data_IF_889887021602
#
_entry.id   IF_889887021602
#
_cell.length_a   1.000
_cell.length_b   1.000
_cell.length_c   1.000
_cell.angle_alpha   90.00
_cell.angle_beta   90.00
_cell.angle_gamma   90.00
#
_symmetry.space_group_name_H-M   'P 1'
#
loop_
_entity.id
_entity.type
_entity.pdbx_description
1 polymer ?
2 polymer ?
3 non-polymer ?
4 water ?
#
# COMPACT_ATOMS: atom_id res chain seq x y z
N UNK A 1 -24.73 2.68 5.41
CA UNK A 1 -24.22 3.95 4.91
C UNK A 1 -23.87 3.85 3.41
N UNK A 2 -23.60 4.99 2.78
CA UNK A 2 -23.24 4.99 1.36
C UNK A 2 -21.82 4.46 1.20
N UNK A 3 -21.65 3.45 0.34
CA UNK A 3 -20.32 2.88 0.10
C UNK A 3 -20.00 2.81 -1.39
N UNK A 4 -18.78 3.20 -1.76
CA UNK A 4 -18.33 3.07 -3.14
C UNK A 4 -17.18 2.08 -3.20
N UNK A 5 -17.13 1.27 -4.25
CA UNK A 5 -16.02 0.33 -4.43
C UNK A 5 -15.69 0.12 -5.90
N UNK A 6 -14.48 0.47 -6.28
CA UNK A 6 -14.00 0.33 -7.66
C UNK A 6 -13.79 -1.13 -8.04
N UNK A 7 -13.98 -1.42 -9.32
CA UNK A 7 -13.56 -2.69 -9.91
C UNK A 7 -12.90 -2.40 -11.24
N UNK A 8 -11.90 -3.20 -11.56
CA UNK A 8 -11.26 -3.10 -12.86
C UNK A 8 -10.12 -4.08 -12.96
N UNK A 9 -9.68 -4.36 -14.20
CA UNK A 9 -8.45 -5.12 -14.36
C UNK A 9 -7.28 -4.22 -14.00
N UNK A 10 -6.37 -4.71 -13.18
CA UNK A 10 -5.21 -3.94 -12.77
C UNK A 10 -4.18 -3.75 -13.86
N UNK A 11 -4.43 -4.34 -15.02
CA UNK A 11 -3.51 -4.26 -16.14
C UNK A 11 -4.25 -3.92 -17.43
N UNK A 12 -3.74 -2.94 -18.17
CA UNK A 12 -4.26 -2.62 -19.49
C UNK A 12 -3.09 -2.48 -20.48
N UNK A 13 -3.24 -3.04 -21.67
CA UNK A 13 -2.18 -2.89 -22.68
C UNK A 13 -2.19 -1.48 -23.25
N UNK A 14 -1.00 -0.96 -23.60
CA UNK A 14 -0.93 0.37 -24.21
C UNK A 14 -1.82 0.44 -25.46
N UNK A 15 -2.53 1.57 -25.58
CA UNK A 15 -3.48 1.86 -26.65
C UNK A 15 -4.85 1.22 -26.47
N UNK A 16 -4.96 0.24 -25.57
CA UNK A 16 -6.27 -0.36 -25.32
C UNK A 16 -7.14 0.56 -24.47
N UNK A 17 -8.37 0.14 -24.21
CA UNK A 17 -9.30 0.96 -23.44
C UNK A 17 -9.44 0.48 -22.00
N UNK A 18 -9.14 1.36 -21.06
CA UNK A 18 -9.31 1.06 -19.64
C UNK A 18 -10.79 1.15 -19.28
N UNK A 19 -11.30 0.11 -18.64
CA UNK A 19 -12.70 0.09 -18.24
C UNK A 19 -12.82 -0.25 -16.76
N UNK A 20 -13.38 0.67 -15.98
CA UNK A 20 -13.57 0.51 -14.55
C UNK A 20 -15.03 0.69 -14.24
N UNK A 21 -15.47 0.10 -13.14
CA UNK A 21 -16.81 0.38 -12.64
C UNK A 21 -16.72 0.75 -11.17
N UNK A 22 -17.73 1.47 -10.69
CA UNK A 22 -17.81 1.80 -9.27
C UNK A 22 -19.13 1.27 -8.75
N UNK A 23 -19.09 0.30 -7.84
CA UNK A 23 -20.31 -0.25 -7.28
C UNK A 23 -20.79 0.62 -6.13
N UNK A 24 -22.02 1.13 -6.25
CA UNK A 24 -22.59 1.91 -5.16
C UNK A 24 -23.49 1.01 -4.32
N UNK A 25 -23.33 1.08 -3.00
CA UNK A 25 -24.26 0.41 -2.10
C UNK A 25 -24.74 1.32 -0.96
N UNK A 26 -25.89 0.98 -0.39
CA UNK A 26 -26.49 1.77 0.66
C UNK A 26 -27.10 3.04 0.09
N UNK A 27 -27.46 2.99 -1.19
CA UNK A 27 -27.93 4.18 -1.88
C UNK A 27 -28.42 3.81 -3.27
N UNK A 28 -29.46 4.49 -3.74
CA UNK A 28 -29.94 4.31 -5.09
C UNK A 28 -29.16 5.26 -5.98
N UNK A 29 -28.44 4.73 -6.96
CA UNK A 29 -27.50 5.55 -7.72
C UNK A 29 -28.14 6.75 -8.45
N UNK A 30 -29.35 6.57 -8.96
CA UNK A 30 -30.00 7.66 -9.68
C UNK A 30 -30.32 8.85 -8.74
N UNK A 31 -30.20 8.65 -7.43
CA UNK A 31 -30.47 9.72 -6.47
C UNK A 31 -29.31 10.69 -6.33
N UNK A 32 -28.10 10.24 -6.64
CA UNK A 32 -26.91 11.05 -6.41
C UNK A 32 -26.87 12.36 -7.18
N UNK A 33 -26.40 13.42 -6.53
CA UNK A 33 -26.19 14.68 -7.22
C UNK A 33 -25.00 14.57 -8.16
N UNK A 34 -23.95 13.86 -7.72
CA UNK A 34 -22.70 13.88 -8.45
C UNK A 34 -21.96 12.57 -8.31
N UNK A 35 -21.44 12.04 -9.42
CA UNK A 35 -20.53 10.90 -9.40
C UNK A 35 -19.32 11.27 -10.25
N UNK A 36 -18.14 10.82 -9.87
CA UNK A 36 -16.95 11.23 -10.61
C UNK A 36 -15.74 10.31 -10.42
N UNK A 37 -14.69 10.58 -11.17
CA UNK A 37 -13.47 9.79 -11.09
C UNK A 37 -12.29 10.72 -10.92
N UNK A 38 -11.42 10.36 -9.98
CA UNK A 38 -10.21 11.10 -9.69
C UNK A 38 -9.06 10.10 -9.81
N UNK A 39 -7.88 10.51 -10.24
CA UNK A 39 -6.76 9.56 -10.25
C UNK A 39 -5.51 10.19 -9.69
N UNK A 40 -4.57 9.32 -9.31
CA UNK A 40 -3.33 9.75 -8.70
C UNK A 40 -2.18 8.86 -9.17
N UNK A 41 -1.32 9.41 -10.05
CA UNK A 41 -0.14 8.63 -10.48
C UNK A 41 0.79 8.47 -9.29
N UNK A 42 1.68 7.46 -9.34
CA UNK A 42 2.57 7.27 -8.19
C UNK A 42 3.33 8.54 -7.83
N UNK A 43 3.26 8.89 -6.56
CA UNK A 43 3.98 10.05 -6.04
C UNK A 43 3.53 11.41 -6.53
N UNK A 44 2.33 11.51 -7.06
CA UNK A 44 1.86 12.81 -7.54
C UNK A 44 0.57 13.19 -6.82
N UNK A 45 -0.01 14.33 -7.18
CA UNK A 45 -1.22 14.79 -6.54
C UNK A 45 -2.47 14.18 -7.16
N UNK A 46 -3.62 14.79 -6.92
CA UNK A 46 -4.90 14.28 -7.40
C UNK A 46 -5.37 14.99 -8.67
N UNK A 47 -5.78 14.21 -9.66
CA UNK A 47 -6.25 14.77 -10.92
C UNK A 47 -7.69 14.41 -11.19
N UNK A 48 -8.53 15.42 -11.40
CA UNK A 48 -9.91 15.15 -11.81
C UNK A 48 -9.94 14.54 -13.21
N UNK A 49 -10.76 13.53 -13.39
CA UNK A 49 -10.91 12.88 -14.69
C UNK A 49 -12.22 13.29 -15.37
N UNK A 50 -13.33 13.05 -14.70
CA UNK A 50 -14.61 13.47 -15.25
C UNK A 50 -15.75 13.32 -14.25
N UNK A 51 -16.92 13.77 -14.66
CA UNK A 51 -18.07 13.91 -13.78
C UNK A 51 -19.34 13.56 -14.51
N UNK A 52 -20.31 13.00 -13.78
CA UNK A 52 -21.69 12.93 -14.26
C UNK A 52 -22.64 13.42 -13.15
N UNK A 53 -23.62 14.23 -13.53
CA UNK A 53 -24.58 14.81 -12.59
C UNK A 53 -25.90 14.11 -12.62
N UNK A 54 -26.73 14.38 -11.61
CA UNK A 54 -28.07 13.84 -11.51
C UNK A 54 -28.83 13.98 -12.83
N UNK A 55 -28.66 15.12 -13.48
CA UNK A 55 -29.35 15.45 -14.73
C UNK A 55 -28.87 14.60 -15.90
N UNK A 56 -27.74 13.93 -15.72
CA UNK A 56 -27.19 13.08 -16.76
C UNK A 56 -26.12 13.79 -17.56
N UNK A 57 -25.90 15.07 -17.27
CA UNK A 57 -24.85 15.84 -17.93
C UNK A 57 -23.48 15.31 -17.52
N UNK A 58 -22.59 15.18 -18.49
CA UNK A 58 -21.23 14.71 -18.23
C UNK A 58 -20.22 15.79 -18.58
N UNK A 59 -19.18 15.92 -17.75
CA UNK A 59 -18.08 16.85 -18.01
C UNK A 59 -16.76 16.13 -17.79
N UNK A 60 -15.78 16.39 -18.66
CA UNK A 60 -14.50 15.68 -18.58
C UNK A 60 -13.34 16.65 -18.59
N UNK A 61 -12.22 16.24 -17.99
CA UNK A 61 -11.01 17.04 -18.00
C UNK A 61 -10.52 17.21 -19.44
N UNK A 62 -10.40 18.47 -19.88
CA UNK A 62 -9.96 18.81 -21.24
C UNK A 62 -8.62 18.19 -21.61
N UNK A 63 -7.73 18.03 -20.65
CA UNK A 63 -6.42 17.46 -20.94
C UNK A 63 -6.52 15.99 -21.35
N UNK A 64 -7.70 15.41 -21.16
CA UNK A 64 -7.89 14.00 -21.48
C UNK A 64 -8.48 13.78 -22.88
N UNK A 65 -8.45 14.84 -23.69
CA UNK A 65 -8.57 14.74 -25.16
C UNK A 65 -9.68 13.82 -25.70
N UNK A 66 -10.90 14.02 -25.23
CA UNK A 66 -12.04 13.20 -25.65
C UNK A 66 -11.90 11.68 -25.40
N UNK A 67 -10.97 11.28 -24.55
CA UNK A 67 -10.74 9.86 -24.32
C UNK A 67 -11.67 9.27 -23.25
N UNK A 68 -12.40 10.14 -22.55
CA UNK A 68 -13.16 9.72 -21.38
C UNK A 68 -14.65 9.53 -21.65
N UNK A 69 -15.21 8.43 -21.14
CA UNK A 69 -16.65 8.25 -21.11
C UNK A 69 -17.09 7.76 -19.73
N UNK A 70 -18.11 8.41 -19.20
CA UNK A 70 -18.69 8.06 -17.92
C UNK A 70 -20.18 7.85 -18.08
N UNK A 71 -20.67 6.73 -17.57
CA UNK A 71 -22.09 6.39 -17.68
C UNK A 71 -22.59 5.83 -16.37
N UNK A 72 -23.90 5.89 -16.18
CA UNK A 72 -24.55 5.31 -15.01
C UNK A 72 -25.48 4.16 -15.43
N UNK A 73 -25.34 3.02 -14.78
CA UNK A 73 -26.20 1.86 -15.00
C UNK A 73 -27.06 1.69 -13.76
N UNK A 74 -28.35 2.06 -13.84
CA UNK A 74 -29.21 1.99 -12.68
C UNK A 74 -29.63 0.57 -12.31
N UNK A 75 -29.67 -0.33 -13.29
CA UNK A 75 -30.04 -1.72 -13.00
C UNK A 75 -28.98 -2.44 -12.18
N UNK A 76 -27.72 -2.08 -12.36
CA UNK A 76 -26.64 -2.68 -11.59
C UNK A 76 -26.23 -1.78 -10.43
N UNK A 77 -26.78 -0.57 -10.38
CA UNK A 77 -26.44 0.42 -9.35
C UNK A 77 -24.95 0.76 -9.30
N UNK A 78 -24.37 1.01 -10.46
CA UNK A 78 -22.95 1.31 -10.55
C UNK A 78 -22.71 2.35 -11.64
N UNK A 79 -21.58 3.02 -11.57
CA UNK A 79 -21.19 3.88 -12.69
C UNK A 79 -19.82 3.47 -13.20
N UNK A 80 -19.47 3.96 -14.38
CA UNK A 80 -18.30 3.43 -15.08
C UNK A 80 -17.40 4.54 -15.55
N UNK A 81 -16.16 4.16 -15.82
CA UNK A 81 -15.20 5.00 -16.49
C UNK A 81 -14.62 4.19 -17.63
N UNK A 82 -14.58 4.79 -18.82
CA UNK A 82 -13.88 4.23 -19.96
C UNK A 82 -12.90 5.28 -20.46
N UNK A 83 -11.63 4.90 -20.52
CA UNK A 83 -10.56 5.78 -20.94
C UNK A 83 -9.84 5.08 -22.07
N UNK A 84 -9.93 5.64 -23.28
CA UNK A 84 -9.41 4.97 -24.47
C UNK A 84 -7.96 5.33 -24.80
N UNK A 85 -7.35 4.53 -25.67
CA UNK A 85 -6.00 4.79 -26.16
C UNK A 85 -5.00 5.11 -25.05
N UNK A 86 -4.92 4.24 -24.05
CA UNK A 86 -4.10 4.56 -22.88
C UNK A 86 -2.61 4.53 -23.19
N UNK A 87 -1.85 5.38 -22.50
CA UNK A 87 -0.40 5.27 -22.49
C UNK A 87 0.08 5.10 -21.05
N UNK A 88 1.39 5.05 -20.88
CA UNK A 88 1.98 4.90 -19.55
C UNK A 88 1.69 6.09 -18.65
N UNK A 89 1.26 7.21 -19.26
CA UNK A 89 0.87 8.38 -18.51
C UNK A 89 -0.43 8.15 -17.74
N UNK A 90 -1.15 7.09 -18.11
CA UNK A 90 -2.41 6.73 -17.47
C UNK A 90 -2.25 5.70 -16.34
N UNK A 91 -1.02 5.27 -16.07
CA UNK A 91 -0.78 4.43 -14.91
C UNK A 91 -1.03 5.25 -13.64
N UNK A 92 -1.93 4.77 -12.80
CA UNK A 92 -2.34 5.51 -11.61
C UNK A 92 -3.25 4.68 -10.72
N UNK A 93 -3.46 5.16 -9.51
CA UNK A 93 -4.56 4.69 -8.69
C UNK A 93 -5.77 5.54 -9.09
N UNK A 94 -6.88 4.87 -9.40
CA UNK A 94 -8.12 5.52 -9.85
C UNK A 94 -9.14 5.43 -8.73
N UNK A 95 -9.81 6.54 -8.43
CA UNK A 95 -10.81 6.57 -7.36
C UNK A 95 -12.16 6.93 -7.92
N UNK A 96 -13.20 6.22 -7.52
CA UNK A 96 -14.56 6.73 -7.76
C UNK A 96 -15.00 7.54 -6.56
N UNK A 97 -15.82 8.58 -6.80
CA UNK A 97 -16.28 9.39 -5.70
C UNK A 97 -17.68 9.95 -6.02
N UNK A 98 -18.39 10.44 -5.02
CA UNK A 98 -19.72 10.97 -5.24
C UNK A 98 -20.19 11.94 -4.16
N UNK A 99 -21.14 12.81 -4.52
CA UNK A 99 -21.81 13.70 -3.57
C UNK A 99 -23.28 13.39 -3.65
N UNK A 100 -23.90 13.07 -2.52
CA UNK A 100 -25.31 12.77 -2.54
C UNK A 100 -26.17 14.02 -2.70
N UNK A 101 -25.68 15.18 -2.26
CA UNK A 101 -26.44 16.44 -2.28
C UNK A 101 -25.62 17.60 -2.83
N UNK A 102 -26.26 18.48 -3.59
CA UNK A 102 -25.63 19.73 -4.03
C UNK A 102 -25.24 20.66 -2.88
N UNK A 103 -25.93 20.56 -1.75
CA UNK A 103 -25.71 21.53 -0.67
C UNK A 103 -24.57 21.22 0.31
N UNK A 104 -23.86 20.13 0.07
CA UNK A 104 -22.73 19.78 0.95
C UNK A 104 -21.61 19.16 0.13
N UNK A 105 -20.37 19.36 0.56
CA UNK A 105 -19.26 18.73 -0.15
C UNK A 105 -18.58 17.59 0.62
N UNK A 106 -19.35 16.88 1.44
CA UNK A 106 -18.84 15.69 2.14
C UNK A 106 -18.86 14.49 1.20
N UNK A 107 -17.85 14.39 0.33
CA UNK A 107 -17.84 13.38 -0.72
C UNK A 107 -17.60 11.98 -0.15
N UNK A 108 -18.20 11.00 -0.79
CA UNK A 108 -17.89 9.59 -0.53
C UNK A 108 -16.85 9.12 -1.54
N UNK A 109 -15.88 8.35 -1.08
CA UNK A 109 -14.77 7.93 -1.91
C UNK A 109 -14.66 6.40 -1.84
N UNK A 110 -14.27 5.79 -2.95
CA UNK A 110 -13.95 4.38 -3.00
C UNK A 110 -12.59 4.19 -2.40
N UNK A 111 -12.05 2.97 -2.50
CA UNK A 111 -10.80 2.62 -1.85
C UNK A 111 -9.67 2.88 -2.82
N UNK A 112 -10.01 2.96 -4.10
CA UNK A 112 -9.03 3.16 -5.15
C UNK A 112 -8.60 1.84 -5.75
N UNK A 113 -8.32 1.84 -7.05
CA UNK A 113 -7.82 0.66 -7.74
C UNK A 113 -6.61 1.01 -8.62
N UNK A 114 -5.54 0.22 -8.48
CA UNK A 114 -4.30 0.48 -9.20
C UNK A 114 -4.44 -0.01 -10.63
N UNK A 115 -4.11 0.86 -11.57
CA UNK A 115 -4.11 0.47 -12.96
C UNK A 115 -2.71 0.62 -13.52
N UNK A 116 -2.12 -0.50 -13.95
CA UNK A 116 -0.81 -0.50 -14.58
C UNK A 116 -0.97 -0.61 -16.09
N UNK A 117 -0.40 0.35 -16.80
CA UNK A 117 -0.36 0.26 -18.26
C UNK A 117 0.97 -0.37 -18.69
N UNK A 118 0.87 -1.55 -19.28
CA UNK A 118 2.07 -2.31 -19.63
C UNK A 118 1.75 -3.34 -20.67
N UNK A 119 2.73 -3.64 -21.52
CA UNK A 119 2.59 -4.66 -22.54
C UNK A 119 2.92 -6.04 -21.97
N UNK A 120 3.62 -6.06 -20.85
CA UNK A 120 3.98 -7.31 -20.17
C UNK A 120 2.72 -8.09 -19.78
N UNK A 121 2.82 -9.41 -19.76
CA UNK A 121 1.66 -10.26 -19.52
C UNK A 121 1.40 -10.44 -18.03
N UNK A 122 0.15 -10.75 -17.69
CA UNK A 122 -0.20 -11.04 -16.30
C UNK A 122 0.45 -12.34 -15.88
N UNK A 123 0.93 -12.38 -14.63
CA UNK A 123 1.57 -13.58 -14.09
C UNK A 123 1.17 -13.79 -12.64
N UNK A 124 0.54 -14.93 -12.37
CA UNK A 124 0.22 -15.35 -11.02
C UNK A 124 1.48 -15.69 -10.26
N UNK A 125 1.42 -15.61 -8.93
CA UNK A 125 2.64 -15.82 -8.13
C UNK A 125 2.85 -17.28 -7.71
N UNK A 126 4.09 -17.59 -7.36
CA UNK A 126 4.40 -18.85 -6.70
C UNK A 126 4.51 -18.57 -5.20
N UNK A 127 3.80 -19.34 -4.39
CA UNK A 127 3.78 -19.11 -2.95
C UNK A 127 4.61 -20.18 -2.22
N UNK A 128 5.44 -19.76 -1.27
CA UNK A 128 6.25 -20.70 -0.48
C UNK A 128 6.15 -20.41 1.01
N UNK A 129 6.14 -21.46 1.82
CA UNK A 129 6.03 -21.21 3.27
C UNK A 129 7.38 -20.75 3.80
N UNK A 130 7.35 -19.93 4.85
CA UNK A 130 8.54 -19.53 5.55
C UNK A 130 8.39 -20.07 6.96
N UNK A 131 8.97 -21.25 7.18
CA UNK A 131 8.78 -21.98 8.42
C UNK A 131 9.33 -21.24 9.65
N UNK A 132 8.64 -21.36 10.79
CA UNK A 132 9.17 -20.73 12.00
C UNK A 132 10.36 -21.55 12.48
N UNK A 133 11.34 -20.93 13.10
CA UNK A 133 12.49 -21.65 13.65
C UNK A 133 12.95 -21.01 14.94
N UNK A 134 13.93 -21.64 15.59
CA UNK A 134 14.57 -21.10 16.78
C UNK A 134 15.15 -19.71 16.50
N UNK A 135 15.71 -19.52 15.31
CA UNK A 135 16.25 -18.23 14.91
C UNK A 135 15.13 -17.19 14.78
N UNK A 136 13.97 -17.63 14.29
CA UNK A 136 12.81 -16.74 14.15
C UNK A 136 11.97 -16.74 15.43
N UNK A 137 12.56 -17.20 16.53
CA UNK A 137 11.91 -17.17 17.82
C UNK A 137 12.59 -16.14 18.74
N UNK A 138 11.83 -15.16 19.18
CA UNK A 138 12.32 -14.11 20.06
C UNK A 138 11.30 -13.88 21.17
N UNK A 139 11.73 -14.03 22.41
CA UNK A 139 10.80 -14.02 23.53
C UNK A 139 9.99 -15.31 23.52
N UNK A 140 8.69 -15.20 23.76
CA UNK A 140 7.82 -16.35 23.67
C UNK A 140 7.18 -16.43 22.31
N UNK A 141 7.57 -15.51 21.42
CA UNK A 141 6.96 -15.41 20.10
C UNK A 141 7.75 -16.10 19.00
N UNK A 142 7.05 -16.46 17.93
CA UNK A 142 7.68 -17.05 16.76
C UNK A 142 7.18 -16.43 15.45
N UNK A 143 8.13 -16.05 14.60
CA UNK A 143 7.82 -15.53 13.29
C UNK A 143 7.70 -16.66 12.28
N UNK A 144 6.59 -16.70 11.56
CA UNK A 144 6.45 -17.56 10.39
C UNK A 144 5.83 -16.72 9.28
N UNK A 145 5.92 -17.19 8.04
CA UNK A 145 5.44 -16.36 6.95
C UNK A 145 5.24 -17.05 5.63
N UNK A 146 4.98 -16.22 4.62
CA UNK A 146 4.77 -16.70 3.26
C UNK A 146 5.50 -15.83 2.27
N UNK A 147 6.18 -16.48 1.33
CA UNK A 147 6.92 -15.78 0.31
C UNK A 147 6.09 -15.85 -0.94
N UNK A 148 5.69 -14.68 -1.44
CA UNK A 148 4.84 -14.58 -2.62
C UNK A 148 5.69 -14.09 -3.78
N UNK A 149 6.02 -15.01 -4.68
CA UNK A 149 7.13 -14.80 -5.59
C UNK A 149 6.71 -14.63 -7.06
N UNK A 150 7.32 -13.64 -7.72
CA UNK A 150 7.27 -13.50 -9.17
C UNK A 150 5.88 -13.32 -9.74
N UNK A 151 5.24 -12.19 -9.44
CA UNK A 151 3.91 -11.92 -9.98
C UNK A 151 3.86 -10.57 -10.70
N UNK A 152 2.78 -10.35 -11.45
CA UNK A 152 2.58 -9.11 -12.17
C UNK A 152 1.12 -9.02 -12.59
N UNK A 153 0.50 -7.85 -12.41
CA UNK A 153 1.08 -6.68 -11.75
C UNK A 153 0.61 -6.62 -10.30
N UNK A 154 0.95 -5.54 -9.61
CA UNK A 154 0.38 -5.25 -8.30
C UNK A 154 -1.13 -5.02 -8.40
N UNK A 155 -1.88 -5.33 -7.32
CA UNK A 155 -1.34 -5.82 -6.04
C UNK A 155 -1.64 -7.29 -5.82
N UNK A 156 -1.08 -7.81 -4.74
CA UNK A 156 -1.45 -9.11 -4.25
C UNK A 156 -2.07 -8.88 -2.87
N UNK A 157 -3.07 -9.67 -2.49
CA UNK A 157 -3.55 -9.58 -1.11
C UNK A 157 -3.24 -10.87 -0.30
N UNK A 158 -2.75 -10.68 0.92
CA UNK A 158 -2.42 -11.82 1.78
C UNK A 158 -3.16 -11.73 3.11
N UNK A 159 -3.83 -12.81 3.49
CA UNK A 159 -4.53 -12.89 4.77
C UNK A 159 -4.09 -14.10 5.59
N UNK A 160 -4.00 -13.92 6.91
CA UNK A 160 -3.66 -15.02 7.82
C UNK A 160 -4.85 -15.43 8.69
N UNK A 161 -5.01 -16.75 8.82
CA UNK A 161 -6.14 -17.38 9.50
C UNK A 161 -7.48 -16.73 9.12
N UNK A 162 -7.63 -16.52 7.81
CA UNK A 162 -8.85 -15.97 7.22
C UNK A 162 -9.35 -14.70 7.93
N UNK A 163 -8.42 -13.79 8.21
CA UNK A 163 -8.77 -12.52 8.85
C UNK A 163 -8.72 -12.57 10.37
N UNK A 164 -8.83 -13.78 10.92
CA UNK A 164 -8.87 -13.99 12.37
C UNK A 164 -7.54 -13.66 13.05
N UNK A 165 -6.49 -13.48 12.26
CA UNK A 165 -5.22 -13.09 12.84
C UNK A 165 -4.81 -11.77 12.22
N UNK A 166 -4.54 -10.78 13.05
CA UNK A 166 -4.25 -9.44 12.56
C UNK A 166 -3.13 -8.77 13.37
N UNK A 167 -2.97 -9.23 14.61
CA UNK A 167 -1.94 -8.72 15.49
C UNK A 167 -0.59 -9.32 15.12
N UNK A 168 0.48 -8.53 15.21
CA UNK A 168 1.80 -8.95 14.82
C UNK A 168 1.96 -9.24 13.32
N UNK A 169 0.86 -9.18 12.58
CA UNK A 169 0.88 -9.49 11.15
C UNK A 169 1.42 -8.32 10.35
N UNK A 170 2.47 -8.60 9.57
CA UNK A 170 3.10 -7.58 8.77
C UNK A 170 3.30 -8.09 7.34
N UNK A 171 2.58 -7.51 6.39
CA UNK A 171 2.79 -7.81 4.99
C UNK A 171 3.60 -6.69 4.36
N UNK A 172 4.81 -7.03 3.92
CA UNK A 172 5.79 -6.05 3.50
C UNK A 172 5.49 -5.52 2.11
N UNK A 173 5.91 -4.28 1.79
CA UNK A 173 5.77 -3.78 0.44
C UNK A 173 6.58 -4.64 -0.52
N UNK A 174 6.08 -4.79 -1.74
CA UNK A 174 6.70 -5.67 -2.72
C UNK A 174 7.99 -5.11 -3.32
N UNK A 175 8.88 -5.99 -3.75
CA UNK A 175 10.02 -5.51 -4.52
C UNK A 175 9.72 -5.64 -6.01
N UNK A 176 10.16 -4.67 -6.81
CA UNK A 176 10.12 -4.85 -8.25
C UNK A 176 11.50 -5.28 -8.69
N UNK A 177 11.62 -6.55 -9.08
CA UNK A 177 12.89 -7.12 -9.48
C UNK A 177 13.25 -6.66 -10.88
N UNK A 178 14.52 -6.84 -11.23
CA UNK A 178 15.00 -6.42 -12.54
C UNK A 178 14.34 -7.20 -13.67
N UNK A 179 13.80 -8.38 -13.35
CA UNK A 179 12.99 -9.13 -14.31
C UNK A 179 11.68 -8.41 -14.66
N UNK A 180 11.26 -7.48 -13.82
CA UNK A 180 10.01 -6.79 -14.02
C UNK A 180 8.84 -7.49 -13.32
N UNK A 181 9.13 -8.52 -12.54
CA UNK A 181 8.07 -9.15 -11.75
C UNK A 181 8.23 -8.72 -10.31
N UNK A 182 7.13 -8.77 -9.55
CA UNK A 182 7.16 -8.43 -8.12
C UNK A 182 7.31 -9.67 -7.24
N UNK A 183 7.83 -9.45 -6.03
CA UNK A 183 7.76 -10.43 -4.95
C UNK A 183 7.48 -9.69 -3.65
N UNK A 184 6.81 -10.34 -2.72
CA UNK A 184 6.68 -9.80 -1.37
C UNK A 184 6.64 -10.93 -0.35
N UNK A 185 6.68 -10.55 0.92
CA UNK A 185 6.57 -11.51 2.00
C UNK A 185 5.60 -10.99 3.03
N UNK A 186 4.83 -11.90 3.59
CA UNK A 186 3.93 -11.61 4.70
C UNK A 186 4.33 -12.46 5.90
N UNK A 187 4.64 -11.82 7.02
CA UNK A 187 5.02 -12.51 8.24
C UNK A 187 3.97 -12.31 9.34
N UNK A 188 3.68 -13.38 10.07
CA UNK A 188 2.85 -13.27 11.26
C UNK A 188 3.62 -13.74 12.49
N UNK A 189 3.61 -12.92 13.54
CA UNK A 189 4.20 -13.29 14.82
C UNK A 189 3.18 -13.98 15.72
N UNK A 190 3.53 -15.15 16.24
CA UNK A 190 2.62 -16.00 17.01
C UNK A 190 3.26 -16.46 18.33
N UNK A 191 2.47 -17.09 19.23
CA UNK A 191 3.11 -17.68 20.42
C UNK A 191 3.91 -18.94 20.08
N UNK A 192 5.08 -19.10 20.70
CA UNK A 192 5.91 -20.29 20.47
C UNK A 192 5.19 -21.58 20.82
N UNK A 193 4.46 -21.56 21.94
CA UNK A 193 3.79 -22.76 22.45
C UNK A 193 2.68 -23.26 21.52
N UNK A 194 2.04 -22.35 20.79
CA UNK A 194 0.95 -22.74 19.92
C UNK A 194 1.43 -23.46 18.66
N UNK A 195 2.75 -23.43 18.42
CA UNK A 195 3.32 -23.95 17.18
C UNK A 195 2.97 -25.40 16.87
N UNK A 196 2.88 -26.23 17.90
CA UNK A 196 2.58 -27.64 17.70
C UNK A 196 1.09 -27.91 17.56
N UNK A 197 0.29 -27.02 18.11
CA UNK A 197 -1.15 -27.25 18.24
C UNK A 197 -2.00 -26.18 17.56
N UNK A 198 -1.50 -25.62 16.47
CA UNK A 198 -2.25 -24.59 15.73
C UNK A 198 -1.98 -24.67 14.24
N UNK A 199 -3.04 -24.52 13.45
CA UNK A 199 -2.87 -24.50 12.00
C UNK A 199 -2.67 -23.06 11.54
N UNK A 200 -1.59 -22.84 10.78
CA UNK A 200 -1.31 -21.53 10.21
C UNK A 200 -1.21 -21.63 8.70
N UNK A 201 -2.02 -20.84 8.01
CA UNK A 201 -2.04 -20.84 6.56
C UNK A 201 -2.15 -19.41 6.06
N UNK A 202 -1.45 -19.09 4.97
CA UNK A 202 -1.55 -17.77 4.36
C UNK A 202 -2.39 -17.90 3.10
N UNK A 203 -3.35 -16.99 2.93
CA UNK A 203 -4.21 -16.98 1.75
C UNK A 203 -3.79 -15.88 0.79
N UNK A 204 -3.32 -16.28 -0.38
CA UNK A 204 -2.76 -15.32 -1.33
C UNK A 204 -3.71 -15.12 -2.51
N UNK A 205 -4.12 -13.87 -2.71
CA UNK A 205 -5.00 -13.53 -3.82
C UNK A 205 -4.36 -12.50 -4.74
N UNK A 206 -4.15 -12.91 -6.00
CA UNK A 206 -3.70 -12.01 -7.05
C UNK A 206 -4.89 -11.79 -7.96
N UNK A 207 -5.64 -10.71 -7.73
CA UNK A 207 -6.85 -10.45 -8.51
C UNK A 207 -6.63 -10.36 -10.04
N UNK A 208 -5.60 -9.59 -10.50
CA UNK A 208 -5.34 -9.49 -11.94
C UNK A 208 -5.25 -10.80 -12.71
N UNK A 209 -4.41 -11.74 -12.29
CA UNK A 209 -4.48 -13.08 -12.86
C UNK A 209 -5.61 -13.77 -12.10
N UNK A 210 -5.95 -15.00 -12.45
CA UNK A 210 -6.91 -15.69 -11.61
C UNK A 210 -6.21 -16.67 -10.69
N UNK A 211 -5.46 -16.08 -9.75
CA UNK A 211 -4.68 -16.85 -8.81
C UNK A 211 -5.23 -16.74 -7.39
N UNK A 212 -5.66 -17.89 -6.88
CA UNK A 212 -5.93 -18.06 -5.47
C UNK A 212 -5.10 -19.26 -5.07
N UNK A 213 -4.46 -19.19 -3.91
CA UNK A 213 -3.73 -20.33 -3.38
C UNK A 213 -3.42 -20.07 -1.92
N UNK A 214 -3.29 -21.14 -1.15
CA UNK A 214 -2.89 -21.01 0.26
C UNK A 214 -1.88 -22.06 0.63
N UNK A 215 -0.78 -21.62 1.24
CA UNK A 215 0.23 -22.56 1.73
C UNK A 215 0.04 -22.83 3.20
N UNK A 216 0.21 -24.10 3.56
CA UNK A 216 0.37 -24.52 4.94
C UNK A 216 1.75 -24.03 5.36
N UNK A 217 1.85 -23.42 6.54
CA UNK A 217 3.16 -23.04 7.08
C UNK A 217 3.36 -23.68 8.44
N UNK A 218 4.19 -24.72 8.49
CA UNK A 218 4.37 -25.50 9.70
C UNK A 218 5.84 -25.73 10.03
N UNK A 219 6.14 -25.96 11.33
CA UNK A 219 7.51 -26.23 11.75
C UNK A 219 8.10 -27.44 11.04
N UNK A 220 9.39 -27.38 10.77
CA UNK A 220 10.11 -28.53 10.26
C UNK A 220 10.42 -29.44 11.44
N UNK A 221 10.08 -30.72 11.34
CA UNK A 221 10.49 -31.63 12.39
C UNK A 221 11.93 -32.05 12.11
N UNK A 222 12.72 -32.19 13.17
CA UNK A 222 14.12 -32.60 12.99
C UNK A 222 14.34 -33.93 13.69
N UNK A 223 13.28 -34.73 13.76
CA UNK A 223 13.40 -36.09 14.26
C UNK A 223 12.86 -37.09 13.23
N UNK A 224 13.61 -38.15 12.97
CA UNK A 224 13.18 -39.16 11.99
C UNK A 224 11.98 -39.92 12.53
N UNK A 225 11.01 -40.21 11.67
CA UNK A 225 9.79 -40.89 12.12
C UNK A 225 10.01 -42.39 12.33
N UNK A 226 11.05 -42.95 11.73
CA UNK A 226 11.27 -44.38 11.76
C UNK A 226 12.40 -44.81 12.72
N UNK A 227 12.66 -43.96 13.71
CA UNK A 227 13.56 -44.30 14.82
C UNK A 227 12.96 -43.82 16.14
N UNK A 228 13.29 -44.51 17.23
CA UNK A 228 12.92 -44.06 18.58
C UNK A 228 13.34 -42.59 18.74
N UNK A 229 12.47 -41.77 19.31
CA UNK A 229 12.68 -40.32 19.32
C UNK A 229 12.36 -39.65 20.65
N UNK A 230 12.36 -40.43 21.71
CA UNK A 230 11.99 -39.91 23.02
C UNK A 230 12.59 -40.74 24.14
N UNK A 231 12.99 -40.05 25.21
CA UNK A 231 13.51 -40.70 26.40
C UNK A 231 12.42 -40.87 27.46
N UNK B 3 -3.78 25.49 -9.59
CA UNK B 3 -4.83 26.51 -9.52
C UNK B 3 -5.14 26.86 -8.08
N UNK B 4 -5.04 25.86 -7.19
CA UNK B 4 -5.07 26.11 -5.75
C UNK B 4 -3.67 25.84 -5.24
N UNK B 5 -3.14 26.74 -4.42
CA UNK B 5 -1.76 26.58 -3.99
C UNK B 5 -1.65 26.40 -2.49
N UNK B 6 -0.92 25.37 -2.10
CA UNK B 6 -0.53 25.13 -0.72
C UNK B 6 0.97 24.88 -0.71
N UNK B 7 1.61 25.12 0.46
CA UNK B 7 3.04 24.81 0.60
C UNK B 7 3.26 23.33 0.35
N UNK B 8 4.28 22.98 -0.45
CA UNK B 8 4.59 21.57 -0.68
C UNK B 8 4.99 20.85 0.61
N UNK B 9 5.49 21.57 1.59
CA UNK B 9 5.89 20.91 2.84
C UNK B 9 5.68 21.76 4.08
N UNK B 10 5.42 21.07 5.18
CA UNK B 10 5.36 21.70 6.50
C UNK B 10 5.91 20.72 7.54
N UNK B 11 6.65 21.24 8.52
CA UNK B 11 7.09 20.43 9.65
C UNK B 11 6.94 21.19 10.96
N UNK B 12 6.93 20.45 12.06
CA UNK B 12 6.74 21.01 13.39
C UNK B 12 7.00 19.90 14.40
N UNK B 13 7.34 20.29 15.63
CA UNK B 13 7.62 19.32 16.68
C UNK B 13 6.31 18.75 17.23
N UNK B 14 6.37 17.54 17.81
CA UNK B 14 5.18 16.92 18.41
C UNK B 14 4.59 17.81 19.49
N UNK B 15 3.27 17.76 19.66
CA UNK B 15 2.60 18.59 20.64
C UNK B 15 2.25 19.99 20.15
N UNK B 16 2.93 20.46 19.11
CA UNK B 16 2.71 21.81 18.57
C UNK B 16 1.44 21.93 17.72
N UNK B 17 1.04 23.16 17.43
CA UNK B 17 -0.05 23.45 16.51
C UNK B 17 0.54 23.74 15.13
N UNK B 18 -0.07 23.19 14.09
CA UNK B 18 0.40 23.46 12.75
C UNK B 18 -0.78 23.92 11.88
N UNK B 19 -0.52 24.80 10.93
CA UNK B 19 -1.56 25.14 9.95
C UNK B 19 -1.09 24.89 8.53
N UNK B 20 -2.04 24.59 7.66
CA UNK B 20 -1.80 24.42 6.25
C UNK B 20 -2.87 25.22 5.52
N UNK B 21 -2.48 26.05 4.58
CA UNK B 21 -3.43 26.88 3.86
C UNK B 21 -3.44 26.58 2.38
N UNK B 22 -4.56 26.79 1.72
CA UNK B 22 -4.53 26.85 0.27
C UNK B 22 -5.18 28.13 -0.21
N UNK B 23 -4.54 28.77 -1.18
CA UNK B 23 -5.02 30.04 -1.73
C UNK B 23 -5.58 29.80 -3.11
N UNK B 24 -6.66 30.49 -3.41
CA UNK B 24 -7.29 30.39 -4.72
C UNK B 24 -7.81 31.74 -5.15
N UNK B 25 -8.92 31.75 -5.88
CA UNK B 25 -9.54 32.96 -6.39
C UNK B 25 -10.94 33.10 -5.80
N UNK B 26 -11.56 34.25 -6.02
CA UNK B 26 -12.93 34.46 -5.57
C UNK B 26 -13.90 33.60 -6.40
N UNK B 27 -13.43 33.15 -7.56
CA UNK B 27 -14.22 32.28 -8.44
C UNK B 27 -14.19 30.82 -8.02
N UNK B 28 -13.15 30.41 -7.29
CA UNK B 28 -13.11 29.04 -6.77
C UNK B 28 -13.36 28.97 -5.26
N UNK B 29 -12.32 29.09 -4.45
CA UNK B 29 -12.49 29.12 -3.00
C UNK B 29 -13.48 30.21 -2.54
N UNK B 30 -13.35 31.42 -3.10
CA UNK B 30 -14.21 32.53 -2.70
C UNK B 30 -15.69 32.21 -2.73
N UNK B 31 -16.11 31.47 -3.74
CA UNK B 31 -17.51 31.13 -3.96
C UNK B 31 -18.03 29.78 -3.42
N UNK B 32 -17.18 29.01 -2.77
CA UNK B 32 -17.50 27.62 -2.50
C UNK B 32 -17.07 27.13 -1.14
N UNK B 33 -17.68 26.03 -0.70
CA UNK B 33 -17.18 25.25 0.41
C UNK B 33 -15.82 24.67 0.02
N UNK B 34 -14.90 24.67 0.97
CA UNK B 34 -13.63 23.98 0.82
C UNK B 34 -13.67 22.70 1.66
N UNK B 35 -13.00 21.66 1.19
CA UNK B 35 -12.84 20.47 2.01
C UNK B 35 -11.36 20.15 2.14
N UNK B 36 -11.02 19.34 3.14
CA UNK B 36 -9.64 18.95 3.38
C UNK B 36 -9.53 17.45 3.47
N UNK B 37 -8.47 16.90 2.87
CA UNK B 37 -8.24 15.47 2.87
C UNK B 37 -6.89 15.10 3.46
N UNK B 38 -6.88 14.03 4.26
CA UNK B 38 -5.64 13.44 4.75
C UNK B 38 -5.32 12.17 3.97
N UNK B 39 -4.06 12.01 3.56
CA UNK B 39 -3.69 10.78 2.87
C UNK B 39 -2.43 10.13 3.47
N UNK B 40 -2.65 9.03 4.19
CA UNK B 40 -1.56 8.21 4.72
C UNK B 40 -0.98 7.31 3.63
N UNK B 41 0.30 6.89 3.76
CA UNK B 41 0.94 6.04 2.74
C UNK B 41 0.05 4.89 2.25
N UNK B 42 -0.08 4.76 0.92
CA UNK B 42 -0.83 3.69 0.30
C UNK B 42 -2.32 3.58 0.60
N UNK B 43 -2.93 4.72 0.95
CA UNK B 43 -4.32 4.79 1.39
C UNK B 43 -5.08 5.86 0.58
N UNK B 44 -6.38 5.69 0.39
CA UNK B 44 -7.18 6.71 -0.28
C UNK B 44 -7.25 7.98 0.57
N UNK B 45 -7.42 9.15 -0.06
CA UNK B 45 -7.63 10.38 0.71
C UNK B 45 -8.80 10.20 1.67
N UNK B 46 -8.65 10.70 2.89
CA UNK B 46 -9.67 10.59 3.91
C UNK B 46 -10.20 11.98 4.23
N UNK B 47 -11.52 12.12 4.20
CA UNK B 47 -12.16 13.42 4.45
C UNK B 47 -11.99 13.87 5.90
N UNK B 48 -11.37 15.03 6.10
CA UNK B 48 -11.16 15.58 7.44
C UNK B 48 -12.16 16.67 7.75
N UNK B 49 -12.35 17.54 6.77
CA UNK B 49 -13.15 18.73 6.91
C UNK B 49 -13.97 18.88 5.66
N UNK B 50 -15.26 19.17 5.81
CA UNK B 50 -16.08 19.57 4.67
C UNK B 50 -16.92 20.79 5.05
N UNK B 51 -17.55 21.40 4.06
CA UNK B 51 -18.35 22.62 4.30
C UNK B 51 -17.53 23.68 5.06
N UNK B 52 -16.28 23.85 4.65
CA UNK B 52 -15.34 24.82 5.24
C UNK B 52 -14.83 24.45 6.62
N UNK B 53 -15.71 24.03 7.53
CA UNK B 53 -15.29 23.76 8.89
C UNK B 53 -15.94 22.60 9.64
N UNK B 54 -16.84 21.86 8.99
CA UNK B 54 -17.45 20.71 9.65
C UNK B 54 -16.53 19.48 9.67
N UNK B 55 -16.58 18.72 10.75
CA UNK B 55 -15.90 17.43 10.82
C UNK B 55 -16.90 16.30 10.65
N UNK B 56 -16.60 15.35 9.76
CA UNK B 56 -17.36 14.09 9.72
C UNK B 56 -17.20 13.38 11.05
N UNK B 57 -18.21 12.62 11.46
CA UNK B 57 -18.10 11.83 12.69
C UNK B 57 -16.83 10.99 12.68
N UNK B 58 -16.13 10.94 13.81
CA UNK B 58 -14.92 10.15 13.89
C UNK B 58 -13.65 10.91 13.58
N UNK B 59 -13.78 12.14 13.08
CA UNK B 59 -12.61 12.98 12.93
C UNK B 59 -12.47 13.81 14.21
N UNK B 60 -11.31 13.72 14.87
CA UNK B 60 -11.05 14.34 16.17
C UNK B 60 -11.01 15.86 16.07
N UNK B 61 -11.37 16.54 17.15
CA UNK B 61 -11.39 18.00 17.15
C UNK B 61 -10.00 18.64 17.12
N UNK B 62 -8.95 17.82 17.05
CA UNK B 62 -7.60 18.34 16.81
C UNK B 62 -7.49 18.95 15.41
N UNK B 63 -8.38 18.54 14.52
CA UNK B 63 -8.44 19.13 13.19
C UNK B 63 -9.53 20.20 13.14
N UNK B 64 -9.25 21.30 12.47
CA UNK B 64 -10.25 22.34 12.26
C UNK B 64 -10.06 23.05 10.92
N UNK B 65 -11.14 23.62 10.38
CA UNK B 65 -11.05 24.31 9.11
C UNK B 65 -11.52 25.74 9.30
N UNK B 66 -10.90 26.67 8.59
CA UNK B 66 -11.39 28.05 8.58
C UNK B 66 -11.22 28.60 7.17
N UNK B 67 -11.80 29.77 6.91
CA UNK B 67 -11.78 30.32 5.58
C UNK B 67 -11.64 31.82 5.67
N UNK B 68 -10.56 32.34 5.12
CA UNK B 68 -10.33 33.78 5.13
C UNK B 68 -10.25 34.29 3.71
N UNK B 69 -11.40 34.70 3.18
CA UNK B 69 -11.49 35.40 1.90
C UNK B 69 -11.39 34.51 0.68
N UNK B 70 -10.24 34.52 0.04
CA UNK B 70 -9.98 33.61 -1.06
C UNK B 70 -8.98 32.52 -0.65
N UNK B 71 -8.77 32.34 0.65
CA UNK B 71 -7.94 31.22 1.10
C UNK B 71 -8.66 30.42 2.19
N UNK B 72 -8.18 29.21 2.44
CA UNK B 72 -8.74 28.34 3.45
C UNK B 72 -7.58 27.76 4.26
N UNK B 73 -7.85 27.36 5.50
CA UNK B 73 -6.78 26.90 6.37
C UNK B 73 -7.19 25.68 7.18
N UNK B 74 -6.32 24.66 7.17
CA UNK B 74 -6.50 23.49 8.02
C UNK B 74 -5.64 23.65 9.27
N UNK B 75 -6.26 23.58 10.44
CA UNK B 75 -5.48 23.60 11.67
C UNK B 75 -5.34 22.23 12.31
N UNK B 76 -4.15 21.92 12.81
CA UNK B 76 -3.93 20.66 13.53
C UNK B 76 -3.23 20.94 14.87
N UNK B 77 -3.90 20.61 15.97
CA UNK B 77 -3.32 20.79 17.30
C UNK B 77 -2.86 19.46 17.89
N UNK B 78 -2.00 19.53 18.90
CA UNK B 78 -1.51 18.34 19.58
C UNK B 78 -0.86 17.38 18.60
N UNK B 79 0.02 17.92 17.76
CA UNK B 79 0.61 17.17 16.66
C UNK B 79 1.26 15.84 17.08
N UNK B 80 0.84 14.77 16.40
CA UNK B 80 1.33 13.43 16.71
C UNK B 80 2.12 12.89 15.52
N UNK B 81 3.03 11.95 15.75
CA UNK B 81 3.74 11.31 14.66
C UNK B 81 2.76 10.66 13.69
N UNK B 82 1.65 10.13 14.21
CA UNK B 82 0.60 9.57 13.37
C UNK B 82 -0.10 10.57 12.44
N UNK B 83 0.22 11.84 12.57
CA UNK B 83 -0.34 12.86 11.69
C UNK B 83 0.47 13.04 10.42
N UNK B 84 1.68 12.46 10.40
CA UNK B 84 2.51 12.55 9.21
C UNK B 84 1.73 11.97 8.03
N UNK B 85 1.57 12.79 7.00
CA UNK B 85 0.75 12.47 5.83
C UNK B 85 0.79 13.61 4.82
N UNK B 86 0.21 13.38 3.65
CA UNK B 86 -0.07 14.44 2.70
C UNK B 86 -1.47 14.95 2.96
N UNK B 87 -1.61 16.28 2.91
CA UNK B 87 -2.90 16.93 3.12
C UNK B 87 -3.24 17.72 1.86
N UNK B 88 -4.50 17.62 1.43
CA UNK B 88 -4.98 18.32 0.22
C UNK B 88 -6.25 19.08 0.52
N UNK B 89 -6.34 20.30 0.00
CA UNK B 89 -7.62 21.00 -0.05
C UNK B 89 -8.32 20.71 -1.36
N UNK B 90 -9.65 20.75 -1.35
CA UNK B 90 -10.44 20.54 -2.55
C UNK B 90 -11.64 21.48 -2.60
N UNK B 91 -11.98 21.95 -3.80
CA UNK B 91 -13.17 22.77 -4.00
C UNK B 91 -13.60 22.72 -5.47
N UNK B 92 -14.58 23.54 -5.85
CA UNK B 92 -14.99 23.62 -7.25
C UNK B 92 -14.24 24.78 -7.89
N UNK B 93 -13.76 24.57 -9.11
CA UNK B 93 -13.10 25.65 -9.85
C UNK B 93 -14.16 26.55 -10.49
N UNK B 94 -13.70 27.59 -11.19
CA UNK B 94 -14.62 28.54 -11.81
C UNK B 94 -15.50 27.91 -12.88
N UNK B 95 -15.09 26.76 -13.42
CA UNK B 95 -15.92 26.04 -14.38
C UNK B 95 -16.85 25.02 -13.71
N UNK B 96 -16.90 25.03 -12.37
CA UNK B 96 -17.72 24.09 -11.58
C UNK B 96 -17.23 22.64 -11.61
N UNK B 97 -15.96 22.46 -11.89
CA UNK B 97 -15.34 21.11 -11.85
C UNK B 97 -14.42 20.95 -10.65
N UNK B 98 -14.17 19.70 -10.21
CA UNK B 98 -13.31 19.50 -9.05
C UNK B 98 -11.91 20.04 -9.27
N UNK B 99 -11.36 20.69 -8.26
CA UNK B 99 -9.97 21.12 -8.27
C UNK B 99 -9.37 20.92 -6.88
N UNK B 100 -8.13 20.42 -6.85
CA UNK B 100 -7.42 20.14 -5.59
C UNK B 100 -6.15 20.95 -5.51
N UNK B 101 -5.78 21.35 -4.30
CA UNK B 101 -4.46 21.91 -4.08
C UNK B 101 -3.39 20.87 -4.44
N UNK B 102 -2.13 21.31 -4.51
CA UNK B 102 -1.05 20.43 -4.93
C UNK B 102 -0.67 19.40 -3.88
N UNK B 103 -1.05 19.66 -2.62
CA UNK B 103 -0.74 18.75 -1.53
C UNK B 103 0.37 19.28 -0.64
N UNK B 104 0.23 19.05 0.65
CA UNK B 104 1.23 19.47 1.63
C UNK B 104 1.72 18.25 2.40
N UNK B 105 3.01 17.96 2.33
CA UNK B 105 3.58 16.84 3.09
C UNK B 105 3.94 17.31 4.50
N UNK B 106 3.29 16.71 5.49
CA UNK B 106 3.50 17.10 6.88
C UNK B 106 4.52 16.16 7.52
N UNK B 107 5.57 16.74 8.10
CA UNK B 107 6.61 16.00 8.78
C UNK B 107 6.63 16.36 10.26
N UNK B 108 6.69 15.36 11.12
CA UNK B 108 6.79 15.60 12.55
C UNK B 108 8.26 15.50 12.95
N UNK B 109 8.82 16.62 13.43
CA UNK B 109 10.24 16.69 13.73
C UNK B 109 10.63 16.00 15.05
N UNK B 110 11.92 15.72 15.19
CA UNK B 110 12.45 15.27 16.47
C UNK B 110 12.12 13.84 16.87
N UNK B 111 11.76 12.99 15.91
CA UNK B 111 11.49 11.60 16.24
C UNK B 111 12.79 10.89 16.58
N UNK B 112 12.76 10.04 17.62
CA UNK B 112 13.98 9.36 18.08
C UNK B 112 14.47 8.32 17.07
N UNK B 113 15.78 8.23 16.92
CA UNK B 113 16.39 7.17 16.11
C UNK B 113 15.91 5.81 16.61
N UNK B 114 15.64 4.91 15.67
CA UNK B 114 15.22 3.54 16.02
C UNK B 114 15.95 2.53 15.13
N UNK B 115 16.62 1.56 15.75
CA UNK B 115 17.37 0.57 15.01
C UNK B 115 16.44 -0.43 14.32
N UNK B 116 16.85 -0.92 13.15
CA UNK B 116 16.05 -1.91 12.41
C UNK B 116 15.99 -3.23 13.13
N UNK B 117 14.81 -3.83 13.18
CA UNK B 117 14.66 -5.24 13.51
C UNK B 117 14.80 -6.07 12.23
N UNK B 118 15.65 -7.09 12.25
CA UNK B 118 15.91 -7.89 11.04
C UNK B 118 15.57 -9.37 11.23
N UNK B 119 14.81 -9.92 10.28
CA UNK B 119 14.49 -11.33 10.26
C UNK B 119 14.93 -11.94 8.93
N UNK B 120 15.71 -13.02 8.99
CA UNK B 120 16.21 -13.65 7.77
C UNK B 120 15.70 -15.08 7.64
N UNK B 121 15.03 -15.37 6.54
CA UNK B 121 14.54 -16.72 6.26
C UNK B 121 15.38 -17.42 5.17
N UNK B 122 15.72 -18.71 5.41
CA UNK B 122 16.40 -19.52 4.40
C UNK B 122 15.41 -19.96 3.31
N UNK B 123 15.92 -20.52 2.20
CA UNK B 123 14.96 -21.04 1.21
C UNK B 123 14.10 -22.15 1.81
N UNK B 124 12.82 -22.18 1.44
CA UNK B 124 11.94 -23.28 1.84
C UNK B 124 12.33 -24.59 1.14
N UNK B 125 11.93 -25.73 1.72
CA UNK B 125 12.22 -27.02 1.10
C UNK B 125 11.51 -27.13 -0.25
N UNK B 126 10.29 -26.64 -0.31
CA UNK B 126 9.53 -26.65 -1.56
C UNK B 126 10.24 -25.88 -2.68
N UNK B 127 10.73 -24.69 -2.37
CA UNK B 127 11.43 -23.92 -3.38
C UNK B 127 12.65 -24.64 -3.89
N UNK B 128 13.44 -25.20 -2.97
CA UNK B 128 14.63 -25.96 -3.33
C UNK B 128 14.27 -27.10 -4.26
N UNK B 129 13.14 -27.75 -4.00
CA UNK B 129 12.71 -28.87 -4.83
C UNK B 129 12.39 -28.44 -6.26
N UNK B 130 11.99 -27.18 -6.42
CA UNK B 130 11.70 -26.62 -7.74
C UNK B 130 12.96 -26.05 -8.38
N UNK B 131 14.12 -26.53 -7.91
CA UNK B 131 15.42 -26.08 -8.39
C UNK B 131 15.61 -24.55 -8.30
N UNK B 132 15.07 -23.94 -7.26
CA UNK B 132 15.26 -22.52 -6.97
C UNK B 132 15.57 -22.25 -5.50
N UNK B 133 16.02 -21.04 -5.18
CA UNK B 133 16.41 -20.72 -3.81
C UNK B 133 16.40 -19.21 -3.56
N UNK B 134 15.59 -18.78 -2.59
CA UNK B 134 15.55 -17.38 -2.22
C UNK B 134 15.72 -17.16 -0.73
N UNK B 135 16.67 -16.31 -0.39
CA UNK B 135 16.83 -15.92 1.01
C UNK B 135 16.05 -14.63 1.17
N UNK B 136 15.29 -14.53 2.25
CA UNK B 136 14.42 -13.39 2.45
C UNK B 136 14.82 -12.62 3.71
N UNK B 137 15.28 -11.39 3.52
CA UNK B 137 15.73 -10.54 4.61
C UNK B 137 14.71 -9.44 4.85
N UNK B 138 13.98 -9.51 5.97
CA UNK B 138 12.92 -8.54 6.26
C UNK B 138 13.37 -7.56 7.32
N UNK B 139 13.26 -6.27 6.99
CA UNK B 139 13.80 -5.19 7.81
C UNK B 139 12.67 -4.27 8.26
N UNK B 140 12.51 -4.11 9.56
CA UNK B 140 11.38 -3.34 10.08
C UNK B 140 11.69 -2.35 11.20
N UNK B 141 10.74 -1.43 11.41
CA UNK B 141 10.71 -0.57 12.59
C UNK B 141 11.91 0.35 12.79
N UNK B 142 12.55 0.77 11.70
CA UNK B 142 13.65 1.73 11.80
C UNK B 142 13.21 3.18 11.55
N UNK B 143 14.03 4.11 12.04
CA UNK B 143 13.83 5.54 11.82
C UNK B 143 15.15 6.27 12.06
N UNK B 144 15.60 7.10 11.11
CA UNK B 144 14.99 7.51 9.83
C UNK B 144 14.89 6.37 8.83
N UNK B 145 14.15 6.59 7.74
CA UNK B 145 13.84 5.54 6.80
C UNK B 145 14.86 5.35 5.71
N UNK B 146 16.09 5.04 6.09
CA UNK B 146 17.16 4.78 5.15
C UNK B 146 18.07 3.69 5.71
N UNK B 147 18.30 2.65 4.92
CA UNK B 147 19.28 1.62 5.27
C UNK B 147 20.02 1.22 4.02
N UNK B 148 21.13 0.53 4.19
CA UNK B 148 21.77 -0.14 3.08
C UNK B 148 21.99 -1.60 3.47
N UNK B 149 21.91 -2.49 2.49
CA UNK B 149 21.92 -3.91 2.76
C UNK B 149 23.04 -4.58 2.00
N UNK B 150 23.81 -5.39 2.72
CA UNK B 150 24.91 -6.14 2.15
C UNK B 150 24.73 -7.62 2.46
N UNK B 151 24.92 -8.47 1.46
CA UNK B 151 24.85 -9.92 1.64
C UNK B 151 26.25 -10.51 1.60
N UNK B 152 26.47 -11.60 2.35
CA UNK B 152 27.74 -12.32 2.35
C UNK B 152 27.51 -13.80 2.14
N UNK B 153 28.38 -14.44 1.36
CA UNK B 153 28.41 -15.88 1.22
C UNK B 153 29.66 -16.33 1.95
N UNK B 154 29.47 -17.03 3.06
CA UNK B 154 30.53 -17.25 4.02
C UNK B 154 31.07 -15.92 4.47
N UNK B 155 32.27 -15.56 4.05
CA UNK B 155 32.86 -14.29 4.43
C UNK B 155 32.93 -13.30 3.25
N UNK B 156 32.62 -13.79 2.05
CA UNK B 156 32.75 -12.97 0.84
C UNK B 156 31.46 -12.25 0.46
N UNK B 157 31.56 -10.98 0.07
CA UNK B 157 30.41 -10.19 -0.41
C UNK B 157 29.78 -10.79 -1.65
N UNK B 158 28.45 -10.84 -1.68
CA UNK B 158 27.72 -11.21 -2.88
C UNK B 158 26.91 -10.01 -3.37
N UNK B 159 27.07 -9.65 -4.64
CA UNK B 159 26.37 -8.51 -5.21
C UNK B 159 25.27 -8.98 -6.15
N UNK B 160 25.51 -10.11 -6.81
CA UNK B 160 24.61 -10.65 -7.83
C UNK B 160 23.37 -11.30 -7.24
N UNK B 161 22.23 -11.15 -7.93
CA UNK B 161 20.99 -11.80 -7.52
C UNK B 161 20.31 -11.12 -6.34
N UNK B 162 20.72 -9.89 -6.06
CA UNK B 162 20.18 -9.13 -4.94
C UNK B 162 19.10 -8.14 -5.43
N UNK B 163 17.90 -8.23 -4.87
CA UNK B 163 16.86 -7.22 -5.13
C UNK B 163 16.41 -6.65 -3.79
N UNK B 164 16.56 -5.34 -3.62
CA UNK B 164 16.25 -4.66 -2.35
C UNK B 164 15.29 -3.50 -2.59
N UNK B 165 14.28 -3.39 -1.76
CA UNK B 165 13.31 -2.30 -1.86
C UNK B 165 13.81 -0.97 -1.30
N UNK B 166 13.35 0.13 -1.88
CA UNK B 166 13.49 1.42 -1.21
C UNK B 166 12.61 1.32 0.03
N UNK B 167 13.07 1.87 1.16
CA UNK B 167 12.28 1.80 2.40
C UNK B 167 10.98 2.58 2.27
N UNK B 168 9.90 2.04 2.82
CA UNK B 168 8.61 2.72 2.74
C UNK B 168 7.97 2.82 4.12
N UNK B 169 7.20 3.90 4.33
CA UNK B 169 6.61 4.20 5.62
C UNK B 169 5.50 3.23 6.01
N UNK B 170 5.51 2.82 7.28
CA UNK B 170 4.46 1.96 7.82
C UNK B 170 3.55 2.75 8.73
N UNK B 171 2.66 2.05 9.43
CA UNK B 171 1.70 2.68 10.32
C UNK B 171 2.37 3.52 11.41
N UNK B 172 3.21 2.86 12.22
CA UNK B 172 3.90 3.53 13.31
C UNK B 172 4.92 4.60 12.88
N UNK B 173 4.94 4.91 11.58
CA UNK B 173 5.92 5.81 10.98
C UNK B 173 7.34 5.31 11.16
N UNK B 174 7.43 4.07 11.63
CA UNK B 174 8.62 3.28 11.52
C UNK B 174 8.57 2.70 10.10
N UNK B 175 9.73 2.63 9.45
CA UNK B 175 9.78 2.18 8.07
C UNK B 175 9.95 0.66 7.98
N UNK B 176 9.78 0.14 6.77
CA UNK B 176 10.08 -1.27 6.50
C UNK B 176 10.75 -1.39 5.15
N UNK B 177 11.54 -2.47 4.99
CA UNK B 177 12.21 -2.75 3.74
C UNK B 177 12.51 -4.24 3.68
N UNK B 178 12.78 -4.74 2.47
CA UNK B 178 13.19 -6.12 2.34
C UNK B 178 14.22 -6.30 1.25
N UNK B 179 15.00 -7.38 1.37
CA UNK B 179 16.01 -7.70 0.38
C UNK B 179 15.97 -9.19 0.14
N UNK B 180 16.05 -9.58 -1.13
CA UNK B 180 15.92 -10.96 -1.54
C UNK B 180 17.18 -11.36 -2.27
N UNK B 181 17.80 -12.45 -1.84
CA UNK B 181 18.97 -12.95 -2.55
C UNK B 181 18.61 -14.26 -3.25
N UNK B 182 18.80 -14.28 -4.56
CA UNK B 182 18.51 -15.46 -5.37
C UNK B 182 19.78 -16.29 -5.55
N UNK B 183 19.66 -17.59 -5.30
CA UNK B 183 20.77 -18.53 -5.44
C UNK B 183 20.31 -19.79 -6.13
N UNK B 184 21.25 -20.59 -6.63
CA UNK B 184 20.93 -21.96 -7.03
C UNK B 184 20.92 -22.80 -5.76
N UNK B 185 20.14 -23.88 -5.77
CA UNK B 185 20.10 -24.76 -4.59
C UNK B 185 21.50 -25.31 -4.27
N UNK B 186 22.36 -25.41 -5.28
CA UNK B 186 23.72 -25.88 -5.07
C UNK B 186 24.54 -24.86 -4.29
N UNK B 187 24.39 -23.58 -4.62
CA UNK B 187 25.14 -22.52 -3.94
C UNK B 187 24.75 -22.48 -2.46
N UNK B 188 23.45 -22.53 -2.22
CA UNK B 188 22.90 -22.59 -0.87
C UNK B 188 23.52 -23.76 -0.09
N UNK B 189 23.55 -24.93 -0.71
CA UNK B 189 24.02 -26.16 -0.04
C UNK B 189 25.53 -26.34 -0.02
N UNK B 190 26.27 -25.34 -0.49
CA UNK B 190 27.73 -25.44 -0.64
C UNK B 190 28.51 -24.56 0.31
N UNK B 191 27.82 -23.63 0.97
CA UNK B 191 28.50 -22.70 1.84
C UNK B 191 28.25 -23.03 3.30
N UNK B 192 29.15 -22.58 4.17
CA UNK B 192 28.90 -22.65 5.60
C UNK B 192 27.64 -21.86 5.93
N UNK B 193 27.49 -20.70 5.30
CA UNK B 193 26.32 -19.87 5.59
C UNK B 193 26.23 -18.67 4.68
N UNK B 194 25.11 -17.94 4.82
CA UNK B 194 24.89 -16.67 4.16
C UNK B 194 24.40 -15.66 5.17
N UNK B 195 24.77 -14.40 5.00
CA UNK B 195 24.38 -13.38 5.95
C UNK B 195 23.71 -12.22 5.22
N UNK B 196 22.70 -11.65 5.88
CA UNK B 196 22.14 -10.36 5.47
C UNK B 196 22.61 -9.32 6.47
N UNK B 197 23.36 -8.31 6.00
CA UNK B 197 23.85 -7.23 6.87
C UNK B 197 23.13 -5.89 6.60
N UNK B 198 22.40 -5.38 7.59
CA UNK B 198 21.65 -4.12 7.44
C UNK B 198 22.30 -2.94 8.18
N UNK B 199 22.74 -1.94 7.44
CA UNK B 199 23.42 -0.79 8.01
C UNK B 199 22.49 0.41 8.10
N UNK B 200 22.25 0.89 9.32
CA UNK B 200 21.35 2.01 9.54
C UNK B 200 22.02 3.03 10.44
N UNK B 201 22.20 4.24 9.92
CA UNK B 201 22.81 5.33 10.67
C UNK B 201 24.13 4.92 11.35
N UNK B 202 25.01 4.31 10.56
CA UNK B 202 26.34 3.95 11.04
C UNK B 202 26.46 2.58 11.72
N UNK B 203 25.35 2.07 12.25
CA UNK B 203 25.35 0.80 12.96
C UNK B 203 24.81 -0.36 12.11
N UNK B 204 25.42 -1.54 12.25
CA UNK B 204 25.03 -2.69 11.45
C UNK B 204 24.35 -3.78 12.28
N UNK B 205 23.19 -4.24 11.81
CA UNK B 205 22.51 -5.39 12.39
C UNK B 205 22.64 -6.52 11.38
N UNK B 206 23.05 -7.69 11.85
CA UNK B 206 23.34 -8.80 10.96
C UNK B 206 22.57 -10.06 11.34
N UNK B 207 22.15 -10.83 10.35
CA UNK B 207 21.52 -12.12 10.59
C UNK B 207 22.16 -13.16 9.67
N UNK B 208 22.24 -14.40 10.12
CA UNK B 208 22.88 -15.46 9.35
C UNK B 208 21.96 -16.68 9.27
N UNK B 209 21.94 -17.34 8.11
CA UNK B 209 21.29 -18.64 8.00
C UNK B 209 22.25 -19.64 7.35
N UNK B 210 22.14 -20.91 7.74
CA UNK B 210 23.01 -21.97 7.20
C UNK B 210 22.16 -23.14 6.72
N UNK B 211 22.59 -23.81 5.64
CA UNK B 211 21.87 -24.99 5.16
C UNK B 211 21.96 -26.19 6.12
N UNK B 212 22.82 -26.09 7.13
CA UNK B 212 22.95 -27.13 8.16
C UNK B 212 21.85 -27.05 9.23
N UNK B 213 21.17 -25.92 9.33
CA UNK B 213 20.22 -25.68 10.42
C UNK B 213 19.09 -26.71 10.49
N UNK B 214 18.71 -27.09 11.71
CA UNK B 214 17.48 -27.87 11.91
C UNK B 214 17.05 -27.71 13.36
N UNK B 215 16.17 -26.74 13.62
CA UNK B 215 15.84 -26.39 14.99
C UNK B 215 14.78 -27.30 15.61
N UNK B 216 13.72 -27.57 14.86
CA UNK B 216 12.65 -28.44 15.32
C UNK B 216 11.55 -27.67 16.04
X LIG C 1 -16.21 20.92 -3.89
X LIG C 1 -15.72 20.55 -5.16
X LIG C 1 -15.76 19.07 -5.52
X LIG C 1 -15.35 18.41 -4.32
X LIG C 1 -16.03 18.75 -3.10
X LIG C 1 -15.53 20.15 -2.90
X LIG C 1 -14.17 17.57 -4.29
X LIG C 1 -14.21 16.88 -5.64
X LIG C 1 -15.00 15.44 -5.44
X LIG C 1 -14.31 14.70 -4.32
X LIG C 1 -14.90 14.67 -6.72
X LIG C 1 -16.43 15.62 -5.12
#
# INVERSE_FOLDING_TARGET
>A
QVQLQESGPGLVKPSETLSLTCAVSGYSISSGYYWGWIRQPPGKGLEWIGSIYHSGSTYYNPSLKSRVTISVDTSKNQFSLKLSSVTAADTAVYYCAGLTQSSHNDANWGQGTLVTVSSASTKGPSVFPLAPSSKSTSGGTAALGCLVKDYFPEPVTVSWNSGALTSGVHTFPAVLQSSGLYSLSSVVTVPSSSLGTQTYICNVNHKPSNTKVDKKVEPKSCLAMDYKDHDGDYKDHDIDYKDDDDKVDHHHHHH
>B
QSVLTQPPSVSAAPGQKVTISCSGSSSNIGNNYVSWYQQLPGTAPKLLIYDNNKRPSGIPDRFSGSKSGTSATLGITGLQTGDEADYYCGTWDSSLNPVFGGGTKLTVLGQPKAAPSVTLFPPSSEELQANKATLVCLISDFYPGAVTVAWKADSSPVKAGVETTTPSKQSNNKYAASSYLSLTPEQWKSHRSYSCQVTHEGSTVEKTVAPTECSGIDAAAAASFLEQKLISEEDLNSAVDHHHHHH
>C hetero
1 MES O1 C2 C3 N4 C5 C6 C7 C8 S O1S O2S O3S
#
